data_IF_735259726678
#
_entry.id   IF_735259726678
#
_cell.length_a   1.000
_cell.length_b   1.000
_cell.length_c   1.000
_cell.angle_alpha   90.00
_cell.angle_beta   90.00
_cell.angle_gamma   90.00
#
_symmetry.space_group_name_H-M   'P 1'
#
loop_
_entity.id
_entity.type
_entity.pdbx_description
1 polymer ?
#
# COMPACT_ATOMS: atom_id res chain seq x y z
N UNK A 1 26.99 16.36 1.33
CA UNK A 1 25.70 17.52 2.15
C UNK A 1 24.44 17.48 0.69
N UNK A 2 25.12 18.04 -0.20
CA UNK A 2 23.68 18.10 -1.32
C UNK A 2 23.04 17.16 -2.19
N UNK A 3 23.82 16.04 -2.28
CA UNK A 3 24.17 15.19 -2.75
C UNK A 3 22.99 13.83 -2.04
N UNK A 4 23.02 14.20 -0.66
CA UNK A 4 22.45 13.46 0.13
C UNK A 4 21.09 13.31 -0.33
N UNK A 5 20.38 14.85 -0.03
CA UNK A 5 19.01 14.99 0.10
C UNK A 5 17.92 14.69 -1.45
N UNK A 6 19.20 14.81 -2.64
CA UNK A 6 18.39 14.12 -3.45
C UNK A 6 18.10 12.55 -3.67
N UNK A 7 18.87 11.43 -2.97
CA UNK A 7 18.29 9.98 -3.22
C UNK A 7 17.31 9.66 -2.47
N UNK A 8 17.45 10.47 -1.19
CA UNK A 8 15.64 9.96 -0.14
C UNK A 8 14.81 10.42 -1.79
N UNK A 9 14.32 11.69 -1.91
CA UNK A 9 13.51 12.18 -2.96
C UNK A 9 13.61 11.22 -4.18
N UNK A 10 14.28 10.87 -4.95
CA UNK A 10 14.59 9.64 -5.82
C UNK A 10 13.68 8.44 -5.58
N UNK A 11 14.12 7.94 -4.24
CA UNK A 11 13.52 6.71 -3.67
C UNK A 11 11.87 6.92 -3.27
N UNK A 12 11.50 8.12 -3.08
CA UNK A 12 10.14 8.39 -2.78
C UNK A 12 9.37 8.11 -3.94
N UNK A 13 9.95 8.90 -5.56
CA UNK A 13 9.14 8.78 -6.25
C UNK A 13 9.30 7.36 -7.01
N UNK A 14 10.32 6.87 -7.08
CA UNK A 14 10.50 5.03 -7.25
C UNK A 14 9.34 4.25 -5.87
N UNK A 15 9.35 4.48 -4.56
CA UNK A 15 8.59 4.31 -3.71
C UNK A 15 7.18 4.25 -4.64
N UNK A 16 6.69 5.15 -4.97
CA UNK A 16 5.65 5.59 -5.50
C UNK A 16 5.05 4.97 -6.84
N UNK A 17 6.23 5.09 -7.39
CA UNK A 17 6.19 4.30 -8.51
C UNK A 17 6.08 2.75 -8.24
N UNK A 18 6.39 1.77 -7.15
CA UNK A 18 6.52 0.65 -7.23
C UNK A 18 5.10 0.16 -6.61
N UNK A 19 4.37 1.00 -5.69
CA UNK A 19 3.25 1.17 -5.28
C UNK A 19 2.20 0.61 -6.26
N UNK A 20 2.33 1.59 -7.10
CA UNK A 20 1.35 1.57 -8.65
C UNK A 20 1.69 0.45 -9.15
N UNK A 21 2.42 0.15 -9.64
CA UNK A 21 3.07 -1.17 -9.91
C UNK A 21 2.37 -2.49 -9.82
N UNK A 22 2.48 -2.55 -8.11
CA UNK A 22 1.93 -3.44 -7.20
C UNK A 22 0.07 -3.35 -7.15
N UNK A 23 -0.39 -2.43 -7.30
CA UNK A 23 -1.80 -2.25 -6.73
C UNK A 23 -2.38 -2.37 -8.25
N UNK A 24 -1.52 -2.27 -9.37
CA UNK A 24 -2.07 -2.76 -10.89
C UNK A 24 -2.33 -3.99 -10.81
N UNK A 25 -1.21 -4.59 -10.25
CA UNK A 25 -0.59 -6.25 -10.85
C UNK A 25 -2.39 -6.05 -9.83
N UNK A 26 -2.46 -6.41 -8.22
CA UNK A 26 -3.25 -6.79 -7.92
C UNK A 26 -4.75 -6.77 -8.18
N UNK A 27 -5.19 -5.42 -8.61
CA UNK A 27 -6.22 -5.01 -9.40
C UNK A 27 -6.71 -5.24 -10.36
N UNK A 28 -5.99 -6.68 -11.34
CA UNK A 28 -6.08 -7.23 -12.71
C UNK A 28 -6.53 -8.76 -12.34
N UNK A 29 -5.41 -9.01 -10.84
CA UNK A 29 -5.44 -10.46 -10.56
C UNK A 29 -6.83 -11.46 -9.28
N UNK A 30 -6.23 -10.28 -8.24
CA UNK A 30 -6.80 -10.14 -6.95
C UNK A 30 -8.35 -10.60 -6.59
N UNK A 31 -8.72 -9.65 -7.44
CA UNK A 31 -10.43 -10.03 -7.38
C UNK A 31 -10.78 -10.94 -7.59
N UNK A 32 -10.25 -11.61 -8.80
CA UNK A 32 -10.61 -13.27 -8.99
C UNK A 32 -10.19 -14.11 -8.12
N UNK A 33 -8.65 -14.25 -7.53
CA UNK A 33 -7.79 -15.03 -6.57
C UNK A 33 -8.97 -15.14 -5.62
N UNK A 34 -9.43 -13.46 -5.06
CA UNK A 34 -10.05 -13.86 -3.91
C UNK A 34 -11.25 -14.68 -3.78
N UNK A 35 -12.11 -15.18 -4.65
CA UNK A 35 -13.09 -15.97 -4.56
C UNK A 35 -12.91 -17.28 -4.41
N UNK A 36 -11.38 -17.87 -4.49
CA UNK A 36 -10.65 -19.15 -4.54
C UNK A 36 -10.25 -19.22 -3.38
N UNK A 37 -9.43 -18.16 -2.01
CA UNK A 37 -8.88 -18.07 -1.09
C UNK A 37 -9.66 -18.49 0.00
N UNK A 38 -11.02 -18.78 0.22
CA UNK A 38 -11.29 -19.20 1.30
C UNK A 38 -11.09 -18.49 2.88
N UNK A 39 -10.36 -19.63 3.60
CA UNK A 39 -10.18 -18.70 4.75
C UNK A 39 -8.92 -17.87 5.08
N UNK A 40 -8.17 -17.27 3.90
CA UNK A 40 -7.26 -16.61 3.87
C UNK A 40 -7.34 -15.53 3.18
N UNK A 41 -8.53 -15.09 2.92
CA UNK A 41 -9.03 -14.06 1.76
C UNK A 41 -10.89 -13.92 2.11
N UNK A 42 -11.07 -12.65 2.51
CA UNK A 42 -13.13 -12.35 2.17
C UNK A 42 -13.04 -12.31 0.52
N UNK A 43 -14.09 -13.14 -0.07
CA UNK A 43 -14.32 -12.52 -1.24
C UNK A 43 -14.51 -11.00 -1.82
N UNK A 44 -13.81 -10.38 -2.62
CA UNK A 44 -13.86 -8.49 -2.84
C UNK A 44 -14.22 -8.54 -4.26
N UNK A 45 -15.32 -7.43 -4.23
CA UNK A 45 -15.69 -7.32 -5.41
C UNK A 45 -14.81 -6.65 -6.66
N UNK A 46 -14.47 -6.47 -7.70
CA UNK A 46 -13.22 -5.99 -8.58
C UNK A 46 -13.58 -4.97 -8.60
N UNK A 47 -14.66 -3.75 -8.61
CA UNK A 47 -15.14 -2.34 -8.79
C UNK A 47 -14.52 -1.52 -7.08
N UNK A 48 -15.31 -2.33 -6.05
CA UNK A 48 -14.40 -1.10 -4.76
C UNK A 48 -13.12 -1.47 -4.47
N UNK A 49 -12.33 -2.85 -4.83
CA UNK A 49 -11.01 -3.44 -4.88
C UNK A 49 -10.30 -2.44 -5.30
N UNK A 50 -10.64 -2.05 -7.03
CA UNK A 50 -9.72 -0.93 -7.92
C UNK A 50 -10.15 0.30 -7.43
N UNK A 51 -11.07 0.81 -6.97
CA UNK A 51 -11.92 2.50 -6.32
C UNK A 51 -10.23 1.96 -5.05
N UNK A 52 -10.15 0.79 -4.29
CA UNK A 52 -9.19 1.32 -3.15
C UNK A 52 -7.92 1.32 -3.69
N UNK A 53 -7.26 0.19 -4.21
CA UNK A 53 -5.95 0.60 -4.61
C UNK A 53 -5.53 1.57 -5.69
N UNK A 54 -6.84 2.45 -6.63
CA UNK A 54 -6.31 3.70 -6.37
C UNK A 54 -6.44 4.90 -5.88
N UNK A 55 -6.49 4.70 -5.09
CA UNK A 55 -6.54 5.72 -3.72
C UNK A 55 -5.68 5.82 -3.23
N UNK A 56 -5.25 4.09 -2.84
CA UNK A 56 -3.99 3.72 -2.04
C UNK A 56 -2.70 4.28 -3.00
N UNK A 57 -2.90 4.61 -4.24
CA UNK A 57 -1.91 4.54 -5.16
C UNK A 57 -1.88 6.35 -5.40
N UNK A 58 -2.54 6.77 -5.00
CA UNK A 58 -2.97 8.11 -5.19
C UNK A 58 -2.24 9.29 -3.77
N UNK A 59 -2.28 8.57 -2.81
CA UNK A 59 -2.33 8.60 -1.62
C UNK A 59 -0.64 7.99 -1.63
N UNK A 60 0.05 7.46 -2.00
CA UNK A 60 1.62 7.31 -1.94
C UNK A 60 2.23 8.21 -3.53
N UNK A 61 1.51 8.65 -4.16
CA UNK A 61 2.13 9.68 -5.20
C UNK A 61 1.89 11.17 -3.86
N UNK A 62 0.81 11.31 -3.31
CA UNK A 62 0.80 12.57 -2.49
C UNK A 62 1.66 12.68 -1.67
N UNK A 63 2.11 11.96 -0.45
CA UNK A 63 3.07 11.55 0.06
C UNK A 63 4.41 11.65 -0.19
N UNK A 64 4.66 11.33 -1.39
CA UNK A 64 6.07 11.33 -2.30
C UNK A 64 6.62 13.19 -2.39
N UNK A 65 5.37 13.80 -3.38
CA UNK A 65 5.21 14.68 -3.48
C UNK A 65 5.22 15.76 -2.68
N UNK A 66 4.45 15.42 -1.52
CA UNK A 66 4.73 16.23 0.36
C UNK A 66 6.30 16.34 0.64
N UNK A 67 6.75 14.97 0.22
CA UNK A 67 8.05 14.86 1.51
C UNK A 67 9.06 15.58 0.62
N UNK A 68 8.87 15.74 -1.15
CA UNK A 68 9.79 16.75 -1.77
C UNK A 68 9.47 17.81 -1.90
N UNK A 69 8.68 18.59 -1.11
CA UNK A 69 7.75 19.94 -0.52
C UNK A 69 8.68 20.29 0.23
N UNK A 70 8.09 19.64 1.34
CA UNK A 70 8.51 20.10 2.98
C UNK A 70 9.90 19.62 3.50
N UNK A 71 10.45 18.49 2.82
CA UNK A 71 11.88 18.26 3.46
C UNK A 71 11.62 17.25 4.03
N UNK A 72 13.45 17.63 5.28
CA UNK A 72 13.30 16.94 6.41
C UNK A 72 12.56 16.70 7.41
N UNK A 73 12.30 16.27 8.09
CA UNK A 73 11.34 16.34 9.25
C UNK A 73 9.82 16.48 9.04
N UNK A 74 9.74 16.46 8.13
CA UNK A 74 8.30 17.03 7.67
C UNK A 74 6.78 15.90 7.74
N UNK A 75 5.67 16.27 7.50
CA UNK A 75 4.77 15.22 7.59
C UNK A 75 4.78 14.84 6.55
N UNK A 76 5.25 15.09 5.09
CA UNK A 76 5.34 14.70 4.24
C UNK A 76 6.59 13.24 4.13
N UNK A 77 7.17 13.72 4.84
CA UNK A 77 8.34 12.38 5.06
C UNK A 77 8.12 11.46 5.97
N UNK A 78 7.75 11.62 6.95
CA UNK A 78 6.74 10.64 7.72
C UNK A 78 5.53 9.94 7.44
N UNK A 79 4.96 10.43 6.28
CA UNK A 79 3.88 9.94 5.63
C UNK A 79 4.38 8.94 4.21
N UNK A 80 5.42 9.13 3.87
CA UNK A 80 5.88 8.48 3.03
C UNK A 80 6.66 6.97 3.85
N UNK A 81 7.73 7.32 4.45
CA UNK A 81 8.31 6.77 5.39
C UNK A 81 6.86 5.12 6.40
N UNK A 82 6.55 5.85 7.14
CA UNK A 82 5.33 5.12 7.63
C UNK A 82 3.99 3.99 6.45
N UNK A 83 4.15 4.91 5.49
CA UNK A 83 3.43 3.98 3.72
C UNK A 83 4.29 3.14 3.47
N UNK A 84 5.64 3.22 3.85
CA UNK A 84 7.16 2.28 3.06
C UNK A 84 7.02 1.01 4.21
N UNK A 85 7.03 1.49 5.44
CA UNK A 85 7.02 0.54 6.51
C UNK A 85 5.31 -0.33 6.55
N UNK A 86 4.66 0.51 5.87
CA UNK A 86 3.40 -0.74 5.83
C UNK A 86 3.50 -1.48 4.74
N UNK A 87 4.05 -1.05 3.31
CA UNK A 87 4.47 -2.01 2.37
C UNK A 87 5.71 -2.91 2.35
N UNK A 88 6.71 -2.87 3.69
CA UNK A 88 7.29 -4.14 4.32
C UNK A 88 6.72 -5.34 4.32
N UNK A 89 5.53 -4.51 5.93
CA UNK A 89 4.52 -5.79 6.63
C UNK A 89 3.65 -6.22 5.51
N UNK A 90 3.36 -5.52 4.41
CA UNK A 90 2.57 -6.26 3.51
C UNK A 90 2.91 -7.28 2.92
N UNK A 91 4.41 -6.63 2.17
CA UNK A 91 5.16 -8.14 1.41
C UNK A 91 4.88 -9.34 2.68
N UNK A 92 5.35 -9.26 3.78
CA UNK A 92 5.46 -10.25 4.80
C UNK A 92 3.82 -11.12 4.59
N UNK A 93 2.81 -9.97 5.43
CA UNK A 93 1.53 -10.53 5.68
C UNK A 93 0.81 -9.48 4.68
N UNK A 94 -0.19 -9.85 3.75
CA UNK A 94 -0.52 -11.38 2.86
C UNK A 94 0.25 -12.17 2.18
N UNK A 95 1.31 -11.39 1.58
CA UNK A 95 1.56 -11.73 0.20
C UNK A 95 2.38 -13.06 0.60
N UNK A 96 3.53 -12.90 1.35
CA UNK A 96 4.41 -13.93 1.17
C UNK A 96 4.10 -15.49 2.23
N UNK A 97 3.18 -14.75 3.31
CA UNK A 97 2.35 -15.94 3.88
C UNK A 97 1.54 -16.48 3.58
N UNK A 98 0.62 -15.91 2.73
CA UNK A 98 -0.49 -16.60 1.71
C UNK A 98 0.05 -17.81 0.99
N UNK A 99 0.75 -16.87 -0.05
CA UNK A 99 1.62 -17.46 -1.05
C UNK A 99 2.31 -19.04 -0.59
N UNK A 100 3.10 -18.63 0.60
CA UNK A 100 3.70 -20.00 0.69
C UNK A 100 2.55 -20.64 2.06
N UNK A 101 1.40 -20.63 2.37
CA UNK A 101 0.57 -21.29 2.93
C UNK A 101 -0.26 -22.12 2.49
N UNK A 102 -0.85 -21.31 1.31
CA UNK A 102 -1.47 -21.50 0.20
C UNK A 102 -0.79 -23.14 -1.09
N UNK A 103 0.62 -22.66 -1.08
CA UNK A 103 1.21 -23.55 -1.52
C UNK A 103 0.79 -22.60 -3.41
N UNK A 104 0.25 -21.81 -3.36
CA UNK A 104 -0.16 -20.99 -4.98
C UNK A 104 -0.08 -19.36 -4.60
N UNK A 105 0.65 -19.12 -5.94
CA UNK A 105 0.78 -17.43 -5.94
C UNK A 105 -0.14 -16.22 -5.45
N UNK A 106 -0.30 -15.69 -4.83
CA UNK A 106 -0.86 -14.74 -4.22
C UNK A 106 -0.77 -13.34 -4.86
N UNK A 107 -1.34 -12.73 -5.98
CA UNK A 107 -1.29 -11.80 -6.93
C UNK A 107 -0.36 -10.20 -5.73
N UNK A 108 0.20 -9.61 -6.11
CA UNK A 108 0.95 -8.63 -5.42
C UNK A 108 2.30 -9.12 -5.21
N UNK A 109 2.45 -10.72 -5.00
CA UNK A 109 3.59 -11.52 -4.48
C UNK A 109 4.77 -11.01 -5.08
N UNK A 110 4.74 -11.05 -6.42
CA UNK A 110 5.75 -10.88 -7.34
C UNK A 110 6.43 -9.41 -7.37
N UNK A 111 5.17 -8.22 -7.81
CA UNK A 111 6.39 -7.06 -7.63
C UNK A 111 6.01 -6.59 -5.91
N UNK A 112 5.62 -7.27 -5.32
CA UNK A 112 6.21 -6.98 -3.53
C UNK A 112 7.38 -7.31 -3.30
N UNK A 113 8.14 -8.41 -3.71
CA UNK A 113 9.48 -8.85 -3.81
C UNK A 113 10.38 -8.20 -4.41
N UNK A 114 10.19 -7.83 -5.99
CA UNK A 114 10.90 -7.43 -7.21
C UNK A 114 11.26 -6.09 -6.76
N UNK A 115 10.06 -5.28 -6.38
CA UNK A 115 9.70 -3.79 -6.12
C UNK A 115 9.81 -3.11 -4.87
N UNK A 116 8.53 -3.47 -3.93
CA UNK A 116 8.10 -3.13 -2.23
C UNK A 116 9.29 -3.22 -1.62
N UNK A 117 10.10 -4.35 -1.69
CA UNK A 117 11.05 -4.77 -0.50
C UNK A 117 12.02 -3.88 -0.90
N UNK A 118 12.84 -4.12 -2.27
CA UNK A 118 14.17 -3.57 -2.35
C UNK A 118 13.68 -2.05 -2.13
N UNK A 119 12.54 -1.42 -2.53
CA UNK A 119 12.61 0.23 -2.32
C UNK A 119 12.12 0.32 -1.30
N UNK A 120 11.52 0.03 -0.36
CA UNK A 120 10.83 0.33 0.78
C UNK A 120 12.25 0.00 1.96
N UNK A 121 12.71 -1.11 2.26
CA UNK A 121 13.85 -0.84 2.91
C UNK A 121 15.01 0.12 2.46
N UNK A 122 15.58 0.07 1.07
CA UNK A 122 16.21 1.39 1.20
C UNK A 122 15.47 2.98 0.99
N UNK A 123 15.02 2.96 0.92
CA UNK A 123 13.84 4.52 1.69
C UNK A 123 14.00 4.41 2.82
N UNK A 124 13.51 3.21 3.47
CA UNK A 124 13.64 3.79 5.43
C UNK A 124 14.85 3.64 5.34
N UNK A 125 15.89 3.30 5.20
CA UNK A 125 17.39 3.48 5.48
C UNK A 125 18.07 4.92 4.99
N UNK A 126 17.48 4.97 3.87
CA UNK A 126 18.21 7.04 3.59
C UNK A 126 17.38 7.70 4.08
N UNK A 127 15.57 7.51 4.78
CA UNK A 127 15.15 8.40 5.48
C UNK A 127 15.60 8.43 7.26
N UNK A 128 16.25 7.74 7.25
CA UNK A 128 16.81 8.08 8.76
C UNK A 128 18.54 8.72 8.32
N UNK A 129 19.36 7.57 7.53
CA UNK A 129 20.82 8.16 7.04
C UNK A 129 20.81 9.78 6.92
N UNK A 130 20.29 10.19 6.05
CA UNK A 130 19.91 11.37 5.53
C UNK A 130 19.15 12.27 6.64
N UNK A 131 18.82 12.33 7.72
CA UNK A 131 17.56 12.90 8.93
C UNK A 131 16.34 13.48 8.09
N UNK A 132 15.70 12.38 6.86
CA UNK A 132 14.59 13.08 6.88
C UNK A 132 13.15 12.70 7.84
N UNK A 133 13.61 11.87 8.66
CA UNK A 133 12.96 10.99 9.84
C UNK A 133 13.93 10.55 10.96
N UNK A 134 13.59 10.97 12.04
CA UNK A 134 14.08 11.40 13.61
C UNK A 134 13.57 9.44 14.11
N UNK A 135 14.48 8.71 14.75
CA UNK A 135 14.10 7.52 15.21
C UNK A 135 12.87 7.59 15.94
N UNK A 136 13.12 8.57 17.40
CA UNK A 136 12.32 8.71 18.36
C UNK A 136 10.85 9.11 17.77
N UNK A 137 9.98 9.90 16.70
CA UNK A 137 9.00 10.57 16.16
C UNK A 137 9.08 9.48 15.38
N UNK A 138 9.80 8.59 14.36
CA UNK A 138 9.76 7.31 13.71
C UNK A 138 8.65 6.10 14.53
N UNK A 139 9.55 6.32 15.56
CA UNK A 139 8.73 4.79 16.14
C UNK A 139 7.25 5.09 16.97
N UNK A 140 6.82 6.52 17.26
CA UNK A 140 5.26 6.52 17.20
C UNK A 140 4.69 6.77 15.94
N UNK A 141 4.82 7.44 14.85
CA UNK A 141 4.30 7.78 13.43
C UNK A 141 4.38 6.87 12.81
N UNK A 142 5.13 5.80 12.81
CA UNK A 142 5.29 4.46 12.05
C UNK A 142 4.71 3.45 12.06
N UNK A 143 4.21 3.12 13.18
CA UNK A 143 3.33 2.50 13.24
C UNK A 143 1.82 2.65 13.54
N UNK A 144 1.85 4.45 13.99
CA UNK A 144 0.10 4.91 13.75
C UNK A 144 -0.08 5.24 12.09
N UNK A 145 0.76 5.21 11.01
CA UNK A 145 0.38 5.43 9.98
C UNK A 145 0.05 4.29 9.26
N UNK A 146 0.92 2.99 9.57
CA UNK A 146 0.26 1.67 9.37
C UNK A 146 -1.16 1.43 9.67
N UNK A 147 -1.18 1.52 11.23
CA UNK A 147 -2.87 1.73 11.72
C UNK A 147 -3.64 2.41 10.94
N UNK A 148 -3.27 3.36 10.65
CA UNK A 148 -4.05 4.49 9.66
C UNK A 148 -4.76 3.42 8.36
N UNK A 149 -3.46 3.32 7.66
CA UNK A 149 -3.35 2.42 6.10
C UNK A 149 -4.53 1.03 6.20
N UNK A 150 -4.16 0.15 7.71
CA UNK A 150 -4.75 -0.92 7.82
C UNK A 150 -6.65 -0.65 8.29
N UNK A 151 -6.56 0.64 8.91
CA UNK A 151 -7.67 0.90 9.07
C UNK A 151 -9.17 1.79 7.74
N UNK A 152 -8.01 2.19 6.50
CA UNK A 152 -8.56 2.95 5.70
C UNK A 152 -8.63 1.90 4.48
N UNK A 153 -8.12 0.73 4.88
CA UNK A 153 -8.61 -0.39 3.91
C UNK A 153 -10.04 -0.69 3.75
N UNK A 154 -10.47 -0.95 5.04
CA UNK A 154 -12.19 -1.84 4.74
C UNK A 154 -12.68 -0.15 4.62
N UNK A 155 -12.30 0.57 5.54
CA UNK A 155 -13.02 2.08 5.02
C UNK A 155 -13.53 2.14 3.26
N UNK A 156 -12.12 1.57 2.29
CA UNK A 156 -12.45 2.62 0.93
C UNK A 156 -13.00 1.04 0.46
N UNK A 157 -13.34 0.04 0.78
CA UNK A 157 -14.31 -0.79 0.37
C UNK A 157 -15.14 -0.49 0.52
N UNK A 158 -15.64 -0.11 1.72
CA UNK A 158 -17.04 0.15 2.14
C UNK A 158 -18.02 1.32 1.16
N UNK A 159 -17.03 2.62 0.93
CA UNK A 159 -16.76 3.40 0.21
C UNK A 159 -17.06 2.79 -1.02
N UNK A 160 -16.17 2.41 -1.66
CA UNK A 160 -16.42 1.96 -2.73
C UNK A 160 -17.51 0.84 -3.74
N UNK A 161 -18.09 0.03 -2.43
CA UNK A 161 -19.23 -0.20 -2.76
C UNK A 161 -20.15 0.99 -2.70
N UNK A 162 -20.73 1.63 -1.77
CA UNK A 162 -21.71 2.27 -1.88
C UNK A 162 -21.58 3.43 -3.08
N UNK A 163 -20.69 3.90 -3.36
CA UNK A 163 -20.15 4.56 -4.82
C UNK A 163 -20.44 3.62 -6.21
N UNK A 164 -20.22 2.32 -6.21
CA UNK A 164 -20.41 1.71 -7.53
C UNK A 164 -20.80 0.58 -7.19
N UNK A 165 -22.66 0.45 -6.58
CA UNK A 165 -23.24 -0.63 -6.89
C UNK A 165 -23.00 -2.10 -7.42
N UNK A 166 -22.36 -3.35 -7.23
CA UNK A 166 -22.55 -3.81 -8.21
C UNK A 166 -23.73 -4.65 -8.35
N UNK A 167 -24.47 -4.80 -9.54
CA UNK A 167 -25.67 -5.37 -9.88
C UNK A 167 -25.84 -6.65 -9.33
N UNK A 168 -25.00 -7.02 -9.07
CA UNK A 168 -24.93 -8.45 -8.28
C UNK A 168 -25.62 -8.50 -6.91
N UNK A 169 -26.02 -7.41 -5.89
CA UNK A 169 -26.96 -7.00 -4.83
C UNK A 169 -28.37 -6.46 -5.05
N UNK A 170 -28.59 -6.19 -5.77
CA UNK A 170 -29.65 -5.77 -6.81
C UNK A 170 -30.87 -6.90 -6.93
N UNK A 171 -30.41 -8.11 -7.44
CA UNK A 171 -31.02 -9.01 -7.48
C UNK A 171 -31.58 -10.14 -6.16
N UNK A 172 -30.39 -10.19 -5.04
CA UNK A 172 -31.31 -10.38 -3.91
C UNK A 172 -32.23 -9.48 -3.27
N UNK A 173 -32.40 -8.16 -3.58
CA UNK A 173 -33.35 -7.45 -2.99
C UNK A 173 -34.44 -7.80 -3.63
N UNK A 174 -34.42 -8.05 -5.17
CA UNK A 174 -36.03 -8.04 -5.81
C UNK A 174 -36.71 -9.36 -5.59
N UNK A 175 -36.28 -10.27 -4.79
CA UNK A 175 -36.54 -11.86 -4.40
C UNK A 175 -36.98 -11.94 -2.73
N UNK A 176 -37.09 -10.80 -2.21
CA UNK A 176 -37.55 -10.71 -0.75
C UNK A 176 -38.52 -10.14 -0.44
#
# INVERSE_FOLDING_TARGET
MAIDRTVFIILAWLFAAAVVVHNLEEAILLPAWSKQAGRWHSPVGAREFRFAVLVLAALAIGAALLAALQGQESMGAYLLSGYALAMLLNVVFPHLLATIAMRRYMPGTATALAFNLPVSVTLLHRAFAEGYISSARFALAGPAIVLAIVLLIPALFYLGRKLWPSSEMASHRAHR
#
